data_IF_318314917491
#
_entry.id   IF_318314917491
#
_cell.length_a   1.000
_cell.length_b   1.000
_cell.length_c   1.000
_cell.angle_alpha   90.00
_cell.angle_beta   90.00
_cell.angle_gamma   90.00
#
_symmetry.space_group_name_H-M   'P 1'
#
loop_
_entity.id
_entity.type
_entity.pdbx_description
1 polymer ?
#
# COMPACT_ATOMS: atom_id res chain seq x y z
N UNK A 1 7.54 16.38 9.50
CA UNK A 1 6.38 16.12 8.20
C UNK A 1 5.43 14.81 8.58
N UNK A 2 4.19 15.57 8.63
CA UNK A 2 3.42 14.47 9.35
C UNK A 2 2.48 14.17 8.21
N UNK A 3 3.16 12.63 8.22
CA UNK A 3 2.29 11.54 6.80
C UNK A 3 1.36 11.45 7.65
N UNK A 4 -0.10 12.20 6.75
CA UNK A 4 -1.43 12.02 7.00
C UNK A 4 -1.65 11.00 5.91
N UNK A 5 -3.01 10.57 5.80
CA UNK A 5 -3.22 9.55 4.78
C UNK A 5 -2.45 9.47 3.41
N UNK A 6 -2.72 8.75 2.48
CA UNK A 6 -2.42 8.18 1.23
C UNK A 6 -2.93 8.86 0.39
N UNK A 7 -4.27 8.90 0.75
CA UNK A 7 -5.13 9.38 -0.54
C UNK A 7 -6.59 10.09 0.01
N UNK A 8 -6.84 11.10 0.96
CA UNK A 8 -7.89 11.68 2.01
C UNK A 8 -9.01 11.83 0.90
N UNK A 9 -8.47 12.49 -0.53
CA UNK A 9 -9.69 13.01 -1.23
C UNK A 9 -10.02 11.82 -2.22
N UNK A 10 -9.24 10.60 -2.23
CA UNK A 10 -9.61 9.58 -3.26
C UNK A 10 -11.24 9.12 -3.23
N UNK A 11 -11.60 8.84 -4.16
CA UNK A 11 -13.41 8.69 -4.06
C UNK A 11 -13.68 7.46 -4.45
N UNK A 12 -12.55 6.17 -4.50
CA UNK A 12 -12.77 4.74 -4.52
C UNK A 12 -13.84 4.04 -3.56
N UNK A 13 -14.83 3.29 -3.38
CA UNK A 13 -15.35 3.01 -2.80
C UNK A 13 -15.22 1.86 -1.65
N UNK A 14 -13.97 1.41 -2.02
CA UNK A 14 -13.37 0.63 -1.33
C UNK A 14 -12.26 1.08 0.01
N UNK A 15 -11.92 2.44 -1.07
CA UNK A 15 -11.23 3.44 0.38
C UNK A 15 -12.30 3.89 1.19
N UNK A 16 -13.28 4.62 0.46
CA UNK A 16 -14.24 5.22 1.83
C UNK A 16 -14.99 4.32 2.85
N UNK A 17 -15.19 3.16 2.34
CA UNK A 17 -15.37 2.10 3.24
C UNK A 17 -14.55 1.71 4.29
N UNK A 18 -12.73 1.54 3.86
CA UNK A 18 -12.02 1.18 4.86
C UNK A 18 -11.43 2.39 5.82
N UNK A 19 -11.96 3.81 5.54
CA UNK A 19 -11.52 5.18 6.32
C UNK A 19 -12.42 5.15 7.07
N UNK A 20 -13.84 4.52 6.99
CA UNK A 20 -15.14 4.36 7.84
C UNK A 20 -14.58 3.70 8.90
N UNK A 21 -14.38 2.28 8.69
CA UNK A 21 -14.07 1.25 9.62
C UNK A 21 -13.12 1.90 10.44
N UNK A 22 -11.85 2.42 9.73
CA UNK A 22 -10.60 2.95 10.45
C UNK A 22 -11.28 3.87 11.54
N UNK A 23 -12.18 5.05 11.03
CA UNK A 23 -12.45 6.02 12.05
C UNK A 23 -13.48 5.29 13.46
N UNK A 24 -14.28 4.16 12.69
CA UNK A 24 -14.95 3.58 14.12
C UNK A 24 -14.49 2.43 14.91
N UNK A 25 -13.34 2.13 14.37
CA UNK A 25 -12.53 1.38 15.09
C UNK A 25 -11.43 2.16 16.55
N UNK A 26 -10.84 3.68 15.49
CA UNK A 26 -9.88 3.95 16.41
C UNK A 26 -10.89 5.56 16.27
N UNK A 27 -11.49 6.37 17.04
CA UNK A 27 -12.20 7.55 16.85
C UNK A 27 -11.33 8.79 17.72
N UNK A 28 -11.50 9.88 16.77
CA UNK A 28 -10.51 10.82 17.48
C UNK A 28 -10.83 11.26 18.53
N UNK A 29 -12.03 11.11 19.43
CA UNK A 29 -12.02 11.30 20.94
C UNK A 29 -11.28 10.28 21.73
N UNK A 30 -10.97 9.17 21.26
CA UNK A 30 -10.19 7.84 21.60
C UNK A 30 -8.61 8.55 21.42
N UNK A 31 -8.35 9.03 21.27
CA UNK A 31 -6.49 9.68 20.69
C UNK A 31 -6.65 9.10 19.19
N UNK A 32 -7.25 8.82 18.55
CA UNK A 32 -7.02 8.17 16.81
C UNK A 32 -6.97 9.05 15.83
N UNK A 33 -6.46 9.06 14.77
CA UNK A 33 -6.57 10.68 14.03
C UNK A 33 -7.54 10.74 13.26
N UNK A 34 -7.64 11.67 12.42
CA UNK A 34 -8.74 11.99 11.62
C UNK A 34 -8.98 11.28 10.14
N UNK A 35 -8.10 10.43 9.55
CA UNK A 35 -7.71 9.84 8.71
C UNK A 35 -6.76 8.52 8.60
N UNK A 36 -6.79 7.77 8.17
CA UNK A 36 -5.79 6.46 8.20
C UNK A 36 -4.49 7.19 7.88
N UNK A 37 -3.09 6.79 8.71
CA UNK A 37 -1.93 7.09 8.08
C UNK A 37 -1.15 6.27 7.20
N UNK A 38 -0.04 6.47 6.55
CA UNK A 38 0.39 5.91 5.61
C UNK A 38 0.78 4.81 6.16
N UNK A 39 1.12 4.62 7.31
CA UNK A 39 1.59 3.39 8.21
C UNK A 39 0.71 2.74 8.76
N UNK A 40 -0.52 2.99 8.90
CA UNK A 40 -1.65 2.46 9.48
C UNK A 40 -2.53 1.97 8.08
N UNK A 41 -1.92 2.20 6.53
CA UNK A 41 -2.85 1.54 5.46
C UNK A 41 -1.89 0.41 4.80
N UNK A 42 -0.50 0.84 4.81
CA UNK A 42 0.50 -0.24 4.54
C UNK A 42 0.61 -1.33 5.63
N UNK A 43 0.40 -1.14 7.06
CA UNK A 43 0.47 -2.28 7.83
C UNK A 43 -1.18 -3.07 7.72
N UNK A 44 -2.65 -2.38 7.25
CA UNK A 44 -3.38 -3.41 6.84
C UNK A 44 -3.16 -4.37 5.81
N UNK A 45 -2.25 -3.32 4.02
CA UNK A 45 -1.88 -4.28 3.49
C UNK A 45 -1.49 -5.53 3.71
N UNK A 46 0.02 -5.31 4.47
CA UNK A 46 0.70 -6.34 4.68
C UNK A 46 0.20 -7.41 5.42
N UNK A 47 -0.71 -6.65 6.96
CA UNK A 47 -1.48 -7.86 7.43
C UNK A 47 -2.95 -9.01 6.68
N UNK A 48 -3.29 -8.19 5.61
CA UNK A 48 -4.30 -8.78 4.83
C UNK A 48 -3.28 -9.77 3.50
N UNK A 49 -2.57 -9.42 3.17
CA UNK A 49 -1.53 -9.98 2.37
C UNK A 49 -1.36 -11.21 2.74
N UNK A 50 -0.43 -11.84 4.67
CA UNK A 50 -0.05 -12.98 5.49
C UNK A 50 -1.70 -13.47 5.40
N UNK A 51 -2.77 -12.55 6.36
CA UNK A 51 -4.18 -13.59 6.10
C UNK A 51 -4.13 -14.44 4.66
N UNK A 52 -4.64 -13.45 3.72
CA UNK A 52 -4.99 -14.34 2.51
C UNK A 52 -4.57 -15.61 2.11
N UNK A 53 -2.88 -15.39 2.50
CA UNK A 53 -2.01 -16.38 1.97
C UNK A 53 -1.74 -17.59 2.96
N UNK A 54 -2.39 -17.58 4.14
CA UNK A 54 -2.25 -18.25 5.53
C UNK A 54 -3.92 -19.05 4.96
N UNK A 55 -4.43 -18.34 4.45
CA UNK A 55 -5.94 -18.93 4.30
C UNK A 55 -5.95 -19.36 2.81
N UNK A 56 -5.02 -19.11 1.86
CA UNK A 56 -4.48 -19.94 0.47
C UNK A 56 -4.05 -21.08 0.79
N UNK A 57 -3.13 -21.42 1.90
CA UNK A 57 -2.84 -22.47 1.80
C UNK A 57 -3.22 -23.35 3.06
N UNK A 58 -4.38 -22.75 3.87
CA UNK A 58 -5.08 -23.91 4.77
C UNK A 58 -4.43 -23.81 5.85
N UNK A 59 -3.71 -22.88 6.16
CA UNK A 59 -2.37 -22.59 7.57
C UNK A 59 -1.62 -23.95 7.30
N UNK A 60 -1.25 -24.30 6.13
CA UNK A 60 -0.38 -25.39 5.84
C UNK A 60 1.65 -24.76 5.63
N UNK A 61 1.96 -24.65 7.04
CA UNK A 61 3.55 -23.51 6.70
C UNK A 61 4.41 -24.90 6.84
N UNK A 62 4.10 -26.25 6.67
CA UNK A 62 5.03 -27.27 6.55
C UNK A 62 6.27 -27.22 5.60
N UNK A 63 7.06 -28.09 5.60
CA UNK A 63 8.62 -27.96 4.41
C UNK A 63 8.93 -26.67 4.14
N UNK A 64 9.28 -25.87 5.27
CA UNK A 64 9.83 -24.72 5.22
C UNK A 64 8.56 -23.41 4.27
N UNK A 65 7.40 -23.43 4.62
CA UNK A 65 6.29 -22.27 4.29
C UNK A 65 6.50 -22.62 2.65
N UNK A 66 6.96 -23.48 1.87
CA UNK A 66 7.73 -23.32 0.47
C UNK A 66 5.76 -22.64 -0.51
N UNK A 67 5.08 -23.84 0.44
CA UNK A 67 3.09 -23.54 -0.03
C UNK A 67 2.55 -22.16 -0.08
N UNK A 68 3.15 -21.22 1.35
CA UNK A 68 2.46 -20.11 1.26
C UNK A 68 3.57 -18.88 0.65
N UNK A 69 4.97 -18.89 0.55
CA UNK A 69 5.52 -18.21 -0.49
C UNK A 69 5.37 -18.47 -1.52
N UNK A 70 4.81 -19.46 -2.33
CA UNK A 70 4.36 -19.77 -3.64
C UNK A 70 2.89 -18.90 -3.52
N UNK A 71 2.34 -18.85 -2.50
CA UNK A 71 0.76 -18.20 -2.70
C UNK A 71 1.14 -16.77 -2.81
N UNK A 72 1.49 -16.61 -1.41
CA UNK A 72 1.88 -15.09 -1.66
C UNK A 72 2.91 -14.29 -3.03
N UNK A 73 3.67 -15.39 -3.76
CA UNK A 73 4.06 -14.84 -5.19
C UNK A 73 3.26 -14.45 -6.52
N UNK A 74 2.04 -15.37 -6.07
CA UNK A 74 1.40 -15.43 -7.16
C UNK A 74 0.07 -14.92 -7.45
N UNK A 75 0.02 -14.08 -5.41
CA UNK A 75 -1.45 -13.07 -5.52
C UNK A 75 -1.23 -12.17 -6.18
N UNK A 76 -3.02 -11.98 -6.06
CA UNK A 76 -3.28 -10.62 -6.50
C UNK A 76 -3.87 -10.14 -5.20
N UNK A 77 -2.98 -9.24 -4.45
CA UNK A 77 -3.87 -8.88 -3.21
C UNK A 77 -5.20 -7.77 -3.67
N UNK A 78 -6.34 -7.94 -3.21
CA UNK A 78 -7.22 -6.93 -3.59
C UNK A 78 -7.04 -5.76 -2.64
N UNK A 79 -7.02 -4.83 -2.78
CA UNK A 79 -6.72 -3.48 -1.74
C UNK A 79 -7.84 -2.01 -1.85
N UNK A 80 -8.11 -1.23 -0.75
CA UNK A 80 -9.04 -0.53 -0.84
C UNK A 80 -8.42 0.81 -1.78
N UNK A 81 -6.77 0.86 -2.02
CA UNK A 81 -6.47 1.67 -3.58
C UNK A 81 -6.44 0.94 -4.70
N UNK A 82 -6.71 -0.43 -4.70
CA UNK A 82 -6.58 -1.47 -6.01
C UNK A 82 -5.73 -2.39 -6.12
N UNK A 83 -5.52 -2.97 -6.90
CA UNK A 83 -4.68 -4.35 -6.47
C UNK A 83 -3.01 -4.21 -6.67
N UNK A 84 -2.40 -4.82 -5.58
CA UNK A 84 -1.39 -4.92 -5.68
C UNK A 84 -0.84 -6.71 -5.85
N UNK A 85 0.56 -6.47 -6.66
CA UNK A 85 1.02 -8.14 -6.76
C UNK A 85 2.68 -7.56 -6.73
N UNK A 86 3.24 -8.67 -6.51
CA UNK A 86 4.71 -8.83 -6.38
C UNK A 86 5.42 -8.45 -7.84
N UNK A 87 6.69 -8.45 -7.98
CA UNK A 87 7.23 -8.75 -9.14
C UNK A 87 8.44 -10.45 -9.00
N UNK A 88 9.06 -10.47 -10.35
CA UNK A 88 9.94 -11.39 -9.66
C UNK A 88 10.96 -11.19 -8.51
N UNK A 89 11.02 -9.77 -8.32
CA UNK A 89 12.16 -9.52 -7.13
C UNK A 89 11.64 -9.40 -6.27
N UNK A 90 10.17 -10.02 -6.16
CA UNK A 90 9.27 -9.40 -4.98
C UNK A 90 8.99 -8.14 -4.18
N UNK A 91 9.31 -7.24 -5.38
CA UNK A 91 8.89 -6.01 -5.17
C UNK A 91 7.36 -5.68 -5.45
N UNK A 92 6.65 -4.64 -4.84
CA UNK A 92 5.25 -4.61 -4.92
C UNK A 92 5.03 -4.05 -6.40
N UNK A 93 4.12 -4.02 -6.59
CA UNK A 93 3.50 -3.28 -8.24
C UNK A 93 2.17 -2.55 -7.85
N UNK A 94 1.92 -1.46 -7.49
CA UNK A 94 0.51 -1.25 -7.17
C UNK A 94 0.10 0.26 -7.47
N UNK A 95 -0.85 0.84 -6.99
CA UNK A 95 -1.18 1.95 -7.17
C UNK A 95 -0.82 3.09 -6.15
N UNK A 96 0.13 4.16 -6.95
CA UNK A 96 0.32 5.25 -6.23
C UNK A 96 -0.19 6.79 -6.46
N UNK A 97 -0.37 7.61 -5.49
CA UNK A 97 -0.74 8.97 -5.32
C UNK A 97 -0.41 9.93 -5.69
N UNK A 98 0.02 11.00 -6.45
CA UNK A 98 0.29 12.28 -6.47
C UNK A 98 -0.61 13.12 -5.64
N UNK A 99 -0.40 13.59 -4.85
CA UNK A 99 -0.95 14.69 -4.11
C UNK A 99 -0.45 15.86 -3.48
N UNK A 100 -1.50 17.15 -3.17
CA UNK A 100 -1.13 18.06 -2.64
C UNK A 100 -1.63 18.28 -1.43
N UNK A 101 -0.94 19.07 -0.83
CA UNK A 101 -1.75 19.23 0.84
C UNK A 101 -2.18 20.41 1.02
N UNK A 102 -3.60 20.34 1.11
CA UNK A 102 -4.34 21.96 0.82
C UNK A 102 -4.83 21.53 2.42
N UNK A 103 -5.72 22.83 2.67
CA UNK A 103 -6.65 23.39 3.37
C UNK A 103 -8.22 22.84 3.45
N UNK A 104 -9.17 22.52 3.89
CA UNK A 104 -10.37 22.45 3.77
C UNK A 104 -11.04 23.68 4.62
N UNK A 105 -12.23 23.71 4.51
CA UNK A 105 -13.04 24.88 4.83
C UNK A 105 -12.79 24.97 6.24
N UNK A 106 -12.46 24.02 7.04
CA UNK A 106 -12.63 24.33 8.55
C UNK A 106 -11.07 24.53 8.76
N UNK A 107 -10.43 24.98 8.10
CA UNK A 107 -8.96 25.34 7.90
C UNK A 107 -7.84 23.96 8.60
N UNK A 108 -8.37 22.75 8.35
CA UNK A 108 -8.02 21.35 8.52
C UNK A 108 -6.78 20.86 7.01
N UNK A 109 -5.19 20.41 7.29
CA UNK A 109 -4.82 19.77 6.42
C UNK A 109 -5.04 18.47 6.21
N UNK A 110 -5.14 18.53 4.61
CA UNK A 110 -5.67 16.61 3.80
C UNK A 110 -5.14 17.17 2.50
N UNK A 111 -4.53 15.70 2.04
CA UNK A 111 -4.02 14.84 1.23
C UNK A 111 -4.88 15.00 0.09
N UNK A 112 -5.01 16.09 -0.88
CA UNK A 112 -5.95 16.27 -2.20
C UNK A 112 -5.24 15.29 -3.05
N UNK A 113 -5.70 14.55 -3.98
CA UNK A 113 -5.55 13.63 -4.69
C UNK A 113 -5.26 14.49 -5.76
N UNK A 114 -4.73 14.46 -6.82
CA UNK A 114 -4.49 15.36 -8.05
C UNK A 114 -4.19 14.01 -9.32
N UNK A 115 -3.40 13.12 -8.83
CA UNK A 115 -3.66 12.18 -10.27
C UNK A 115 -3.50 10.95 -9.38
N UNK A 116 -4.06 9.62 -9.82
CA UNK A 116 -3.89 8.30 -10.05
C UNK A 116 -2.90 7.81 -10.75
N UNK A 117 -1.90 7.01 -10.39
CA UNK A 117 -1.01 6.06 -11.30
C UNK A 117 -0.88 4.82 -10.66
N UNK A 118 -1.76 3.74 -11.51
CA UNK A 118 -1.63 2.42 -11.76
C UNK A 118 -0.31 1.92 -11.98
N UNK A 119 -0.23 0.63 -11.41
CA UNK A 119 0.74 -0.80 -11.50
C UNK A 119 1.97 0.23 -11.89
N UNK A 120 2.78 1.09 -11.12
CA UNK A 120 3.87 1.92 -10.50
C UNK A 120 4.68 0.38 -10.13
N UNK A 121 5.73 0.02 -10.75
CA UNK A 121 7.06 -1.00 -10.70
C UNK A 121 7.88 -0.26 -10.07
N UNK A 122 9.18 -1.01 -8.82
CA UNK A 122 10.57 -0.49 -9.13
C UNK A 122 11.18 0.07 -9.98
N UNK A 123 10.98 -0.41 -11.30
CA UNK A 123 11.56 -0.10 -12.48
C UNK A 123 11.27 1.25 -13.14
N UNK A 124 10.01 1.86 -12.96
CA UNK A 124 9.76 3.20 -13.18
C UNK A 124 9.63 3.35 -14.95
N UNK A 125 9.06 2.53 -15.18
CA UNK A 125 8.90 2.14 -16.71
C UNK A 125 10.34 1.64 -17.21
N UNK A 126 11.39 1.94 -16.94
CA UNK A 126 12.41 1.28 -17.52
C UNK A 126 12.61 -0.16 -18.18
N UNK A 127 12.94 -0.75 -18.66
CA UNK A 127 13.60 -2.57 -18.86
C UNK A 127 14.26 -2.76 -17.73
N UNK A 128 13.97 -3.93 -17.28
CA UNK A 128 14.49 -4.57 -16.38
C UNK A 128 16.20 -4.94 -16.77
N UNK A 129 16.46 -4.44 -18.05
CA UNK A 129 18.01 -4.82 -18.66
C UNK A 129 18.11 -3.14 -18.04
N UNK A 130 17.93 -2.17 -18.21
CA UNK A 130 18.84 -0.50 -17.79
C UNK A 130 18.28 -0.31 -16.81
N UNK A 131 17.15 -0.86 -15.89
CA UNK A 131 17.33 -0.79 -14.68
C UNK A 131 18.53 -1.38 -13.26
N UNK A 132 19.40 -0.39 -13.07
CA UNK A 132 20.58 -1.29 -12.51
C UNK A 132 20.18 -0.51 -10.82
N UNK A 133 20.28 -1.23 -10.23
CA UNK A 133 20.08 -1.10 -9.00
C UNK A 133 21.93 -1.29 -8.30
N UNK A 134 22.06 -0.06 -7.56
CA UNK A 134 23.17 -0.06 -7.08
C UNK A 134 23.03 -0.82 -5.92
N UNK A 135 24.59 -0.89 -5.16
CA UNK A 135 24.84 -1.47 -3.98
C UNK A 135 24.37 -0.46 -2.72
N UNK A 136 24.36 -0.86 -1.65
CA UNK A 136 25.06 0.55 -0.18
C UNK A 136 25.98 1.19 -0.35
N UNK A 137 27.35 0.35 -0.85
CA UNK A 137 28.19 0.81 -0.85
C UNK A 137 28.60 1.38 -2.19
N UNK A 138 27.87 0.96 -3.31
CA UNK A 138 28.11 2.12 -5.20
C UNK A 138 26.58 1.66 -5.08
N UNK A 139 25.93 2.79 -4.66
CA UNK A 139 24.78 3.40 -5.01
C UNK A 139 24.59 3.81 -6.64
N UNK A 140 23.73 3.10 -7.46
CA UNK A 140 23.29 3.59 -8.97
C UNK A 140 22.07 5.21 -8.82
N UNK A 141 22.31 6.10 -9.04
CA UNK A 141 21.20 6.73 -9.20
C UNK A 141 21.18 7.02 -10.42
N UNK A 142 20.49 6.23 -11.35
CA UNK A 142 19.61 6.98 -12.46
C UNK A 142 20.03 8.24 -12.97
#
# INVERSE_FOLDING_TARGET
>A
MLFRSVADSFDGAEWKAFVADYKATYPVSAGGFPSPSLFAYVYYQNMKAALDGLDAVKGDLSGGQAKYREALSKMVLKTPTGDVRLDNNRQAIGTTFVTEVVKDAQGNLFNKVNRKVDNVEQTLGMSAADFKMGTRDVPACP
#
